data_IF_612607308830
#
_entry.id   IF_612607308830
#
_cell.length_a   1.000
_cell.length_b   1.000
_cell.length_c   1.000
_cell.angle_alpha   90.00
_cell.angle_beta   90.00
_cell.angle_gamma   90.00
#
_symmetry.space_group_name_H-M   'P 1'
#
loop_
_entity.id
_entity.type
_entity.pdbx_description
1 polymer ?
#
# COMPACT_ATOMS: atom_id res chain seq x y z
N UNK A 1 -8.15 27.96 14.28
CA UNK A 1 -7.20 27.31 13.43
C UNK A 1 -6.68 26.91 15.03
N UNK A 2 -6.21 25.86 15.56
CA UNK A 2 -5.37 25.43 16.77
C UNK A 2 -3.67 25.42 15.58
N UNK A 3 -2.67 26.13 16.70
CA UNK A 3 -1.37 25.68 16.16
C UNK A 3 -1.03 24.65 16.04
N UNK A 4 -0.83 23.49 15.13
CA UNK A 4 -0.45 22.21 14.89
C UNK A 4 0.86 22.38 16.02
N UNK A 5 1.38 21.30 17.12
CA UNK A 5 2.60 21.09 17.64
C UNK A 5 3.50 21.31 16.70
N UNK A 6 4.45 21.86 16.78
CA UNK A 6 5.57 21.72 16.22
C UNK A 6 6.10 20.73 16.61
N UNK A 7 5.82 19.49 16.10
CA UNK A 7 6.42 18.25 16.59
C UNK A 7 8.00 18.02 15.83
N UNK A 8 8.94 17.74 16.39
CA UNK A 8 10.32 17.03 15.95
C UNK A 8 9.98 15.87 15.51
N UNK A 9 11.21 15.69 14.95
CA UNK A 9 11.81 14.04 13.87
C UNK A 9 11.80 13.22 15.00
N UNK A 10 13.11 13.81 16.02
CA UNK A 10 12.87 12.86 17.81
C UNK A 10 11.85 12.65 18.07
N UNK A 11 11.29 13.16 18.52
CA UNK A 11 9.51 13.03 19.31
C UNK A 11 8.83 11.74 18.21
N UNK A 12 8.57 11.98 17.12
CA UNK A 12 8.16 10.99 16.08
C UNK A 12 8.75 9.61 16.65
N UNK A 13 10.12 9.59 16.24
CA UNK A 13 10.92 8.30 16.32
C UNK A 13 11.19 7.74 17.73
N UNK A 14 11.03 8.71 18.63
CA UNK A 14 10.45 7.80 20.31
C UNK A 14 9.26 7.24 20.26
N UNK A 15 8.35 7.93 20.02
CA UNK A 15 7.07 7.57 20.20
C UNK A 15 6.88 5.92 19.67
N UNK A 16 7.75 6.05 18.41
CA UNK A 16 7.40 4.74 17.37
C UNK A 16 8.50 3.54 18.15
N UNK A 17 9.56 3.76 18.56
CA UNK A 17 10.62 3.35 19.73
C UNK A 17 9.97 3.04 20.68
N UNK A 18 9.60 3.62 21.33
CA UNK A 18 8.12 3.64 22.93
C UNK A 18 6.91 2.31 22.85
N UNK A 19 6.72 2.01 21.47
CA UNK A 19 5.84 1.35 20.81
C UNK A 19 6.20 -0.25 20.35
N UNK A 20 7.18 0.16 19.15
CA UNK A 20 7.47 -1.08 18.50
C UNK A 20 8.64 -1.66 19.12
N UNK A 21 9.51 -1.07 19.97
CA UNK A 21 10.71 -1.53 20.47
C UNK A 21 11.86 -0.96 19.47
N UNK A 22 13.48 -0.75 19.71
CA UNK A 22 14.08 -0.44 18.83
C UNK A 22 14.79 -0.80 17.67
N UNK A 23 14.45 -2.00 18.18
CA UNK A 23 15.08 -2.53 16.88
C UNK A 23 13.99 -2.72 15.84
N UNK A 24 12.93 -3.34 15.97
CA UNK A 24 12.03 -3.25 15.01
C UNK A 24 11.36 -1.63 14.47
N UNK A 25 11.55 -0.47 14.98
CA UNK A 25 11.97 0.62 14.78
C UNK A 25 13.09 1.01 13.33
N UNK A 26 13.71 0.73 13.67
CA UNK A 26 15.37 0.95 12.88
C UNK A 26 15.29 -0.19 11.49
N UNK A 27 14.60 -1.32 11.97
CA UNK A 27 14.62 -2.33 10.55
C UNK A 27 13.22 -1.58 9.77
N UNK A 28 12.36 -0.89 10.22
CA UNK A 28 11.23 -0.65 9.26
C UNK A 28 11.95 1.23 8.90
N UNK A 29 12.42 2.11 9.57
CA UNK A 29 12.80 3.08 8.94
C UNK A 29 14.13 3.38 7.82
N UNK A 30 15.03 2.16 7.85
CA UNK A 30 15.78 1.91 7.03
C UNK A 30 15.44 0.52 5.68
N UNK A 31 13.85 0.75 5.96
CA UNK A 31 13.30 0.05 4.70
C UNK A 31 12.50 0.61 3.90
N UNK A 32 12.25 0.85 2.70
CA UNK A 32 11.44 1.04 1.87
C UNK A 32 10.70 0.36 0.72
N UNK A 33 9.34 0.58 0.48
CA UNK A 33 8.32 -0.40 -0.50
C UNK A 33 7.87 0.49 -1.69
N UNK A 34 7.54 0.03 -3.18
CA UNK A 34 6.34 0.49 -3.90
C UNK A 34 5.46 -0.31 -4.01
N UNK A 35 4.51 1.01 -3.96
CA UNK A 35 2.85 1.02 -3.78
C UNK A 35 2.43 1.17 -5.54
N UNK A 36 2.21 0.31 -6.27
CA UNK A 36 2.02 -0.11 -7.82
C UNK A 36 -0.23 0.30 -7.48
N UNK A 37 -0.78 1.57 -7.65
CA UNK A 37 -1.81 1.86 -7.46
C UNK A 37 -2.34 2.46 -6.56
N UNK A 38 -2.93 3.21 -6.33
CA UNK A 38 -3.79 4.25 -5.02
C UNK A 38 -5.23 4.13 -5.49
N UNK A 39 -5.54 2.84 -5.40
CA UNK A 39 -7.07 2.75 -5.50
C UNK A 39 -7.18 2.79 -3.89
N UNK A 40 -8.17 1.48 -3.95
CA UNK A 40 -8.94 1.36 -2.29
C UNK A 40 -8.26 0.38 -1.38
N UNK A 41 -7.07 -0.31 -2.06
CA UNK A 41 -5.83 -0.99 -1.62
C UNK A 41 -4.80 -0.07 -1.64
N UNK A 42 -4.44 0.17 -2.53
CA UNK A 42 -2.66 0.75 -1.98
C UNK A 42 -3.22 2.31 -1.10
N UNK A 43 -4.05 3.31 -1.09
CA UNK A 43 -4.28 3.88 -0.28
C UNK A 43 -4.50 3.89 0.98
N UNK A 44 -4.84 2.33 1.08
CA UNK A 44 -4.99 2.25 2.77
C UNK A 44 -3.93 1.40 3.36
N UNK A 45 -3.20 1.10 1.95
CA UNK A 45 -1.68 0.25 2.66
C UNK A 45 -1.00 1.32 2.79
N UNK A 46 -0.57 2.36 2.31
CA UNK A 46 0.09 3.49 2.39
C UNK A 46 0.22 4.17 3.74
N UNK A 47 -1.27 4.31 4.05
CA UNK A 47 -1.56 5.16 5.40
C UNK A 47 -1.36 4.03 6.17
N UNK A 48 -0.99 2.64 6.46
CA UNK A 48 -1.14 1.66 7.58
C UNK A 48 0.97 1.85 7.28
N UNK A 49 1.43 1.61 6.43
CA UNK A 49 2.64 1.31 6.56
C UNK A 49 3.35 2.66 7.06
N UNK A 50 2.87 4.42 6.68
CA UNK A 50 3.77 4.97 7.66
C UNK A 50 3.33 5.22 8.97
N UNK A 51 2.03 4.62 9.30
CA UNK A 51 1.82 4.67 10.52
C UNK A 51 2.59 3.70 11.34
N UNK A 52 3.23 2.71 10.93
CA UNK A 52 3.66 1.36 11.35
C UNK A 52 5.49 1.93 11.38
N UNK A 53 5.68 3.08 10.80
CA UNK A 53 7.04 3.59 10.77
C UNK A 53 8.15 3.38 9.82
N UNK A 54 7.53 3.11 8.59
CA UNK A 54 8.34 2.54 7.21
C UNK A 54 8.69 3.84 6.91
N UNK A 55 10.24 3.91 6.40
CA UNK A 55 11.25 4.76 5.94
C UNK A 55 10.77 5.42 4.82
N UNK A 56 10.64 4.88 3.51
CA UNK A 56 10.61 5.20 2.36
C UNK A 56 9.42 4.69 1.62
N UNK A 57 8.71 5.28 1.40
CA UNK A 57 7.51 4.86 -0.10
C UNK A 57 8.00 5.65 -1.91
N UNK A 58 7.75 4.79 -2.21
CA UNK A 58 7.32 4.83 -3.99
C UNK A 58 6.05 4.94 -4.02
N UNK A 59 5.38 5.49 -4.46
CA UNK A 59 3.82 5.65 -4.50
C UNK A 59 3.62 6.37 -6.33
N UNK A 60 2.74 5.03 -7.00
CA UNK A 60 2.62 5.18 -8.44
C UNK A 60 1.26 4.62 -8.89
N UNK A 61 0.75 5.96 -9.38
CA UNK A 61 -0.66 5.84 -9.91
C UNK A 61 -1.16 6.91 -11.06
N UNK A 62 -1.47 6.57 -12.12
CA UNK A 62 -1.84 7.52 -13.29
C UNK A 62 -3.27 8.28 -13.14
N UNK A 63 -3.88 8.03 -12.28
CA UNK A 63 -5.60 8.93 -11.94
C UNK A 63 -5.29 9.96 -10.85
N UNK A 64 -6.45 10.30 -11.45
CA UNK A 64 -6.95 11.48 -10.15
C UNK A 64 -7.89 11.20 -9.22
N UNK A 65 -8.14 11.85 -8.15
CA UNK A 65 -9.27 11.30 -6.84
C UNK A 65 -10.56 11.76 -8.15
N UNK A 66 -11.57 11.06 -7.92
CA UNK A 66 -12.57 11.30 -8.31
C UNK A 66 -13.97 10.84 -7.16
N UNK A 67 -15.11 11.57 -6.93
CA UNK A 67 -16.13 11.48 -5.85
C UNK A 67 -16.34 9.91 -5.75
N UNK A 68 -16.80 8.95 -6.63
CA UNK A 68 -16.91 7.62 -6.58
C UNK A 68 -15.63 6.62 -5.60
N UNK A 69 -14.61 7.45 -5.53
CA UNK A 69 -13.26 6.83 -4.99
C UNK A 69 -13.82 6.37 -3.54
N UNK A 70 -14.46 8.00 -2.78
CA UNK A 70 -14.42 8.70 -1.24
C UNK A 70 -15.27 7.25 -0.36
N UNK A 71 -15.83 6.32 -1.16
CA UNK A 71 -16.37 5.28 -0.40
C UNK A 71 -15.49 4.08 0.61
N UNK A 72 -14.27 3.99 -0.29
CA UNK A 72 -13.19 3.23 0.21
C UNK A 72 -11.53 3.51 0.01
N UNK A 73 -11.53 4.67 -0.61
CA UNK A 73 -9.79 5.21 -0.53
C UNK A 73 -9.83 6.32 0.30
N UNK A 74 -8.96 6.11 1.15
CA UNK A 74 -8.30 7.26 1.95
C UNK A 74 -7.79 8.53 1.33
N UNK A 75 -9.54 9.28 1.10
CA UNK A 75 -9.38 10.79 0.23
C UNK A 75 -10.02 11.48 1.00
N UNK A 76 -10.37 12.85 0.44
CA UNK A 76 -11.33 13.53 1.19
C UNK A 76 -11.67 14.32 0.11
N UNK A 77 -12.98 15.08 0.26
CA UNK A 77 -13.45 16.31 -0.58
C UNK A 77 -12.47 16.94 -0.88
N UNK A 78 -11.62 17.76 -0.66
CA UNK A 78 -10.95 18.67 -0.89
C UNK A 78 -9.79 18.23 -1.95
N UNK A 79 -9.39 16.94 -1.66
CA UNK A 79 -9.02 16.48 -2.90
C UNK A 79 -9.36 15.96 -4.35
N UNK A 80 -11.01 16.37 -4.48
CA UNK A 80 -11.27 15.77 -5.43
C UNK A 80 -10.53 16.42 -6.98
N UNK A 81 -10.31 15.31 -8.25
CA UNK A 81 -9.69 16.48 -8.91
C UNK A 81 -8.20 16.24 -9.44
N UNK A 82 -7.44 15.64 -7.81
CA UNK A 82 -6.00 16.02 -7.54
C UNK A 82 -5.61 14.76 -8.10
N UNK A 83 -4.31 14.94 -8.53
CA UNK A 83 -3.68 13.26 -8.62
C UNK A 83 -3.68 12.19 -7.64
N UNK A 84 -3.85 11.41 -7.85
CA UNK A 84 -3.70 10.63 -6.49
C UNK A 84 -2.95 10.02 -5.35
N UNK A 85 -1.43 10.32 -6.72
CA UNK A 85 -0.08 10.66 -5.77
C UNK A 85 0.01 11.68 -4.91
N UNK A 86 -0.41 12.70 -5.52
CA UNK A 86 0.11 13.94 -5.10
C UNK A 86 -0.52 14.42 -3.51
N UNK A 87 -2.40 13.69 -3.55
CA UNK A 87 -3.30 13.80 -2.68
C UNK A 87 -2.38 12.80 -1.34
N UNK A 88 -2.17 11.17 -2.18
CA UNK A 88 -1.56 10.45 -0.98
C UNK A 88 -0.44 11.29 -0.62
N UNK A 89 0.44 11.40 -1.22
CA UNK A 89 1.30 12.20 -0.40
C UNK A 89 1.21 13.31 1.17
N UNK A 90 0.19 14.24 0.41
CA UNK A 90 -0.45 15.15 1.69
C UNK A 90 -0.35 14.68 2.61
N UNK A 91 -1.67 13.70 2.53
CA UNK A 91 -2.37 13.17 3.75
C UNK A 91 -1.14 12.43 4.23
N UNK A 92 -0.24 11.38 3.86
CA UNK A 92 0.81 10.90 4.55
C UNK A 92 2.02 11.42 5.22
N UNK A 93 2.17 12.67 4.94
CA UNK A 93 3.22 13.52 5.35
C UNK A 93 1.86 14.33 6.55
N UNK A 94 1.02 14.49 6.56
CA UNK A 94 0.20 14.71 7.93
C UNK A 94 0.32 13.91 8.91
N UNK A 95 0.80 12.09 8.82
CA UNK A 95 0.89 11.57 9.73
C UNK A 95 2.53 11.54 10.41
N UNK A 96 3.14 11.78 9.27
CA UNK A 96 4.86 11.99 9.63
C UNK A 96 5.39 12.81 8.70
N UNK A 97 5.76 14.07 8.99
CA UNK A 97 6.40 14.76 7.77
C UNK A 97 7.76 14.33 7.24
N UNK A 98 8.16 13.43 8.18
CA UNK A 98 9.72 13.08 8.14
C UNK A 98 9.88 11.60 7.12
N UNK A 99 8.58 11.06 6.77
CA UNK A 99 8.95 9.51 5.76
C UNK A 99 9.22 10.56 4.29
N UNK A 100 10.32 9.97 3.66
CA UNK A 100 10.57 9.83 2.20
C UNK A 100 9.27 9.16 1.92
N UNK A 101 8.51 10.07 0.76
CA UNK A 101 7.73 9.91 -0.16
C UNK A 101 7.85 10.11 -1.16
N UNK A 102 8.34 9.43 -2.43
CA UNK A 102 8.58 9.42 -3.54
C UNK A 102 7.26 9.24 -4.67
N UNK A 103 6.71 9.89 -5.58
CA UNK A 103 5.84 9.96 -6.52
C UNK A 103 6.36 9.89 -7.50
N UNK A 104 5.35 8.82 -8.86
CA UNK A 104 5.35 8.67 -10.04
C UNK A 104 4.20 8.95 -10.73
N UNK A 105 3.16 9.93 -11.74
CA UNK A 105 2.47 10.27 -12.30
C UNK A 105 2.21 9.39 -13.41
N UNK A 106 2.27 7.90 -13.24
CA UNK A 106 2.36 7.56 -14.74
C UNK A 106 1.54 6.35 -14.84
N UNK A 107 1.01 6.15 -15.65
CA UNK A 107 0.82 4.35 -16.39
C UNK A 107 2.04 3.36 -16.46
N UNK A 108 2.14 2.17 -15.46
CA UNK A 108 2.65 1.24 -15.67
C UNK A 108 2.01 0.46 -16.11
N UNK A 109 3.16 -0.16 -17.19
CA UNK A 109 3.41 -0.62 -18.72
C UNK A 109 4.46 -2.14 -18.42
N UNK A 110 4.09 -2.91 -19.52
CA UNK A 110 5.03 -4.39 -19.33
C UNK A 110 6.86 -4.21 -19.33
N UNK A 111 6.69 -2.25 -20.44
CA UNK A 111 8.13 -1.83 -20.69
C UNK A 111 8.90 -0.55 -20.24
N UNK A 112 7.91 -0.16 -19.38
CA UNK A 112 8.23 0.81 -18.04
C UNK A 112 8.49 0.19 -16.56
N UNK A 113 7.70 -0.77 -16.40
CA UNK A 113 7.88 -1.09 -14.91
C UNK A 113 9.29 -1.74 -14.12
N UNK A 114 10.11 -2.68 -15.16
CA UNK A 114 11.33 -2.92 -14.59
C UNK A 114 12.06 -1.63 -13.91
N UNK A 115 12.11 -0.72 -15.40
CA UNK A 115 12.29 1.24 -14.95
C UNK A 115 12.07 1.46 -13.33
N UNK A 116 10.68 1.49 -13.67
CA UNK A 116 10.07 2.47 -12.00
C UNK A 116 10.25 1.81 -11.03
N UNK A 117 10.38 0.38 -10.88
CA UNK A 117 10.95 -0.20 -9.59
C UNK A 117 12.16 -0.99 -9.55
N UNK A 118 13.12 -0.16 -10.38
CA UNK A 118 14.39 -1.26 -10.20
C UNK A 118 14.81 -0.97 -8.62
N UNK A 119 14.75 0.28 -7.87
CA UNK A 119 15.23 0.96 -6.82
C UNK A 119 14.74 0.15 -5.14
N UNK A 120 13.49 -0.66 -5.36
CA UNK A 120 12.74 -1.41 -4.58
C UNK A 120 12.70 -3.11 -4.18
N UNK A 121 12.93 -3.59 -3.42
CA UNK A 121 12.89 -4.46 -3.56
C UNK A 121 11.21 -5.17 -2.98
N UNK A 122 10.83 -5.22 -2.18
CA UNK A 122 9.08 -4.89 -2.21
C UNK A 122 7.97 -4.26 -2.98
N UNK A 123 7.41 -4.77 -3.41
CA UNK A 123 6.47 -4.22 -4.67
C UNK A 123 4.92 -4.62 -4.12
N UNK A 124 4.33 -3.49 -3.50
CA UNK A 124 2.34 -3.81 -2.80
C UNK A 124 1.98 -3.51 -4.78
N UNK A 125 1.48 -4.92 -4.93
CA UNK A 125 0.54 -4.82 -6.31
C UNK A 125 -0.82 -4.54 -6.00
N UNK A 126 -1.68 -3.18 -6.24
CA UNK A 126 -2.67 -2.96 -5.79
C UNK A 126 -3.81 -2.50 -6.86
N UNK A 127 -3.44 -2.72 -8.52
CA UNK A 127 -4.27 -2.31 -9.64
C UNK A 127 -5.51 -2.98 -9.24
N UNK A 128 -6.51 -2.76 -10.23
CA UNK A 128 -7.89 -3.20 -10.22
C UNK A 128 -8.46 -4.34 -11.42
N UNK A 129 -7.62 -4.20 -12.33
CA UNK A 129 -8.11 -4.96 -13.50
C UNK A 129 -6.92 -6.28 -13.58
N UNK A 130 -7.23 -7.38 -13.57
CA UNK A 130 -6.64 -8.62 -13.44
C UNK A 130 -5.55 -8.57 -14.64
N UNK A 131 -6.05 -8.12 -15.74
CA UNK A 131 -4.70 -7.80 -16.41
C UNK A 131 -3.35 -7.53 -16.53
N UNK A 132 -3.39 -6.02 -15.34
CA UNK A 132 -2.79 -5.16 -15.25
C UNK A 132 -1.67 -5.73 -13.88
N UNK A 133 -2.65 -6.66 -13.02
CA UNK A 133 -2.48 -7.34 -11.99
C UNK A 133 -1.06 -8.22 -12.49
N UNK A 134 -1.76 -8.75 -13.60
CA UNK A 134 -0.51 -10.24 -13.89
C UNK A 134 0.21 -10.04 -14.54
N UNK A 135 0.52 -8.70 -15.41
CA UNK A 135 1.50 -7.86 -15.74
C UNK A 135 2.05 -7.62 -14.89
N UNK A 136 2.25 -6.73 -13.93
CA UNK A 136 2.96 -6.70 -12.74
C UNK A 136 3.44 -7.48 -11.99
N UNK A 137 2.90 -8.49 -11.67
CA UNK A 137 3.51 -9.60 -11.11
C UNK A 137 4.50 -10.22 -11.71
N UNK A 138 4.10 -10.62 -12.87
CA UNK A 138 4.87 -11.23 -13.68
C UNK A 138 6.29 -10.59 -14.26
N UNK A 139 6.26 -8.99 -14.21
CA UNK A 139 7.67 -8.49 -14.61
C UNK A 139 8.43 -8.32 -12.91
N UNK A 140 7.55 -8.35 -12.49
CA UNK A 140 8.74 -7.89 -10.75
C UNK A 140 9.07 -9.41 -10.55
N UNK A 141 8.66 -10.70 -10.48
CA UNK A 141 8.68 -12.13 -10.32
C UNK A 141 10.24 -11.70 -11.49
N UNK A 142 10.46 -11.65 -12.49
CA UNK A 142 11.44 -11.81 -13.41
C UNK A 142 12.26 -11.01 -12.91
N UNK A 143 12.20 -9.86 -11.82
CA UNK A 143 13.08 -9.05 -11.65
C UNK A 143 13.51 -9.82 -10.41
N UNK A 144 13.52 -10.68 -9.81
CA UNK A 144 13.58 -11.11 -8.32
C UNK A 144 13.00 -10.32 -6.97
N UNK A 145 11.87 -9.57 -7.32
CA UNK A 145 11.47 -8.82 -6.49
C UNK A 145 9.94 -9.80 -5.58
N UNK A 146 10.36 -9.17 -4.32
CA UNK A 146 8.73 -9.68 -3.60
C UNK A 146 8.31 -9.26 -4.01
N UNK A 147 6.74 -9.47 -4.09
CA UNK A 147 5.40 -8.85 -4.65
C UNK A 147 4.24 -9.47 -3.63
N UNK A 148 3.51 -8.22 -3.17
CA UNK A 148 2.39 -8.91 -2.18
C UNK A 148 0.90 -8.23 -3.06
N UNK A 149 0.48 -8.63 -3.37
CA UNK A 149 -0.81 -8.76 -4.21
C UNK A 149 -2.35 -9.00 -3.89
N UNK A 150 -3.18 -8.17 -3.82
CA UNK A 150 -4.77 -8.57 -3.41
C UNK A 150 -5.13 -8.90 -4.95
N UNK A 151 -6.57 -10.19 -4.23
CA UNK A 151 -7.00 -11.04 -4.91
C UNK A 151 -8.36 -11.11 -4.11
N UNK A 152 -9.50 -10.92 -4.80
CA UNK A 152 -10.87 -11.18 -3.74
C UNK A 152 -11.17 -10.26 -2.13
N UNK A 153 -11.99 -9.17 -2.79
CA UNK A 153 -11.89 -8.25 -1.74
C UNK A 153 -13.61 -7.58 -1.76
N UNK A 154 -14.15 -7.79 -2.70
CA UNK A 154 -15.08 -7.18 -3.09
C UNK A 154 -16.62 -7.47 -2.15
N UNK A 155 -17.66 -6.93 -2.20
CA UNK A 155 -19.38 -6.50 -1.36
C UNK A 155 -18.92 -6.37 0.02
N UNK A 156 -19.42 -7.14 0.62
CA UNK A 156 -19.79 -7.14 1.93
C UNK A 156 -19.93 -8.73 2.92
N UNK A 157 -19.78 -9.62 2.34
CA UNK A 157 -19.48 -11.07 2.41
C UNK A 157 -18.31 -11.03 3.85
N UNK A 158 -18.40 -12.23 4.67
CA UNK A 158 -17.67 -12.87 5.81
C UNK A 158 -16.32 -12.51 5.41
N UNK A 159 -15.96 -11.40 6.18
CA UNK A 159 -14.04 -10.71 6.42
C UNK A 159 -12.66 -12.28 6.98
N UNK A 160 -13.91 -13.19 7.47
CA UNK A 160 -13.28 -14.06 7.99
C UNK A 160 -12.83 -15.19 6.73
N UNK A 161 -12.97 -14.69 5.67
CA UNK A 161 -12.45 -15.30 4.04
C UNK A 161 -11.39 -14.58 3.54
N UNK A 162 -11.00 -13.59 4.15
CA UNK A 162 -9.77 -13.10 3.84
C UNK A 162 -8.76 -13.52 4.38
N UNK A 163 -7.40 -13.67 3.69
CA UNK A 163 -6.37 -14.31 4.14
C UNK A 163 -4.59 -13.99 3.40
N UNK A 164 -4.03 -13.93 3.79
CA UNK A 164 -2.58 -14.04 3.34
C UNK A 164 -2.52 -15.67 3.08
N UNK A 165 -1.82 -15.76 1.52
CA UNK A 165 -1.49 -16.56 1.12
C UNK A 165 0.19 -16.49 0.27
N UNK A 166 1.06 -17.70 1.00
CA UNK A 166 2.41 -17.69 0.27
C UNK A 166 2.16 -18.52 -0.95
N UNK A 167 2.55 -18.43 -2.18
CA UNK A 167 2.63 -18.76 -3.02
C UNK A 167 3.88 -19.09 -3.40
N UNK A 168 4.83 -18.53 -3.78
CA UNK A 168 5.97 -18.84 -3.76
C UNK A 168 6.82 -17.85 -2.80
N UNK A 169 8.28 -17.76 -3.14
CA UNK A 169 9.13 -17.39 -1.92
C UNK A 169 8.81 -15.73 -2.21
N UNK A 170 8.33 -15.18 -3.09
CA UNK A 170 8.59 -14.04 -3.72
C UNK A 170 7.24 -13.71 -3.97
N UNK A 171 6.33 -14.24 -3.96
CA UNK A 171 4.41 -14.48 -4.22
C UNK A 171 3.79 -14.40 -2.59
N UNK A 172 3.09 -13.08 -2.06
CA UNK A 172 2.32 -13.20 -1.46
C UNK A 172 0.89 -12.76 -2.13
N UNK A 173 -0.45 -13.59 -1.44
CA UNK A 173 -1.59 -12.80 -2.00
C UNK A 173 -2.62 -12.98 -0.83
N UNK A 174 -2.85 -11.14 -0.80
CA UNK A 174 -4.00 -11.56 0.23
C UNK A 174 -5.27 -11.45 -0.08
N UNK A 175 -6.38 -11.86 0.14
CA UNK A 175 -8.21 -12.00 0.15
C UNK A 175 -8.87 -13.43 0.37
N UNK A 176 -9.72 -13.33 -0.60
CA UNK A 176 -10.57 -14.53 -0.79
C UNK A 176 -10.26 -15.24 -1.57
N UNK A 177 -9.82 -14.52 -2.94
CA UNK A 177 -9.34 -15.21 -4.26
C UNK A 177 -10.02 -15.72 -5.15
N UNK A 178 -11.36 -15.20 -4.86
CA UNK A 178 -12.87 -15.70 -5.79
C UNK A 178 -13.69 -14.43 -5.25
N UNK A 179 -13.71 -13.50 -4.64
CA UNK A 179 -14.93 -12.59 -4.75
C UNK A 179 -14.54 -11.24 -5.92
N UNK A 180 -15.33 -11.21 -7.11
CA UNK A 180 -15.32 -10.24 -8.08
C UNK A 180 -16.31 -9.12 -7.75
N UNK A 181 -15.70 -7.67 -8.04
CA UNK A 181 -16.82 -6.52 -7.92
C UNK A 181 -17.85 -6.61 -8.96
N UNK A 182 -18.08 -7.12 -9.92
CA UNK A 182 -19.14 -7.36 -10.85
C UNK A 182 -19.74 -8.30 -10.46
N UNK A 183 -19.54 -9.51 -9.71
CA UNK A 183 -20.90 -10.32 -9.00
C UNK A 183 -21.05 -9.93 -7.46
N UNK A 184 -20.69 -9.35 -7.05
CA UNK A 184 -21.15 -8.54 -5.65
C UNK A 184 -21.03 -7.26 -5.22
N UNK A 185 -22.16 -6.65 -5.86
CA UNK A 185 -22.59 -5.36 -5.51
C UNK A 185 -21.05 -4.47 -4.64
N UNK A 186 -19.61 -4.38 -5.93
CA UNK A 186 -18.88 -3.54 -6.21
C UNK A 186 -18.29 -3.88 -4.77
N UNK A 187 -17.36 -2.68 -4.58
CA UNK A 187 -16.38 -2.59 -3.44
C UNK A 187 -16.86 -1.75 -2.26
N UNK A 188 -16.19 -2.72 -0.97
CA UNK A 188 -16.78 -1.20 0.23
C UNK A 188 -15.88 -1.01 0.56
N UNK A 189 -15.68 -0.40 1.26
CA UNK A 189 -14.37 0.40 2.49
C UNK A 189 -14.17 -1.19 3.53
N UNK A 190 -15.00 -1.68 4.18
CA UNK A 190 -14.69 -2.64 5.53
C UNK A 190 -13.59 -3.63 4.74
N UNK A 191 -14.41 -4.48 3.93
CA UNK A 191 -13.61 -5.71 3.13
C UNK A 191 -12.29 -5.21 2.62
N UNK A 192 -12.32 -4.03 1.79
CA UNK A 192 -11.18 -3.01 1.10
C UNK A 192 -9.96 -3.05 1.97
N UNK A 193 -10.14 -2.34 3.12
CA UNK A 193 -9.49 -2.25 4.69
C UNK A 193 -8.98 -3.55 4.55
N UNK A 194 -9.94 -4.56 5.20
CA UNK A 194 -9.28 -5.88 5.53
C UNK A 194 -8.19 -6.14 4.68
N UNK A 195 -8.73 -6.37 3.72
CA UNK A 195 -7.28 -7.29 2.73
C UNK A 195 -6.17 -5.90 2.63
N UNK A 196 -6.62 -5.18 2.46
CA UNK A 196 -5.48 -4.11 2.05
C UNK A 196 -4.29 -3.57 3.67
N UNK A 197 -5.36 -4.20 4.77
CA UNK A 197 -4.36 -4.72 6.07
C UNK A 197 -3.62 -5.71 5.97
N UNK A 198 -3.72 -7.00 5.51
CA UNK A 198 -3.46 -7.93 5.31
C UNK A 198 -2.00 -7.64 4.31
N UNK A 199 -2.52 -6.66 3.62
CA UNK A 199 -0.78 -6.88 2.69
C UNK A 199 -0.27 -6.26 3.46
N UNK A 200 -0.22 -4.68 4.08
CA UNK A 200 0.46 -4.04 4.56
C UNK A 200 0.91 -4.44 5.87
N UNK A 201 0.68 -5.72 6.43
CA UNK A 201 0.91 -5.96 7.50
C UNK A 201 2.05 -7.93 6.97
N UNK A 202 1.55 -8.10 5.90
CA UNK A 202 2.42 -8.91 5.03
C UNK A 202 3.76 -8.34 4.73
N UNK A 203 3.37 -6.85 3.74
CA UNK A 203 5.31 -6.00 3.94
C UNK A 203 5.75 -6.06 5.36
N UNK A 204 5.31 -6.05 5.76
CA UNK A 204 5.73 -5.54 7.41
C UNK A 204 6.59 -6.55 7.95
N UNK A 205 5.75 -7.95 8.01
CA UNK A 205 6.73 -9.11 8.02
C UNK A 205 7.94 -9.66 7.36
N UNK A 206 7.75 -9.24 6.11
CA UNK A 206 8.93 -9.40 5.00
C UNK A 206 10.28 -8.23 5.40
N UNK A 207 9.86 -7.20 5.84
CA UNK A 207 11.13 -6.43 6.15
C UNK A 207 11.64 -6.79 7.41
N UNK A 208 10.70 -7.23 8.04
CA UNK A 208 11.48 -7.78 9.40
C UNK A 208 12.07 -9.08 9.40
N UNK A 209 12.29 -9.88 8.05
CA UNK A 209 12.15 -10.90 8.33
C UNK A 209 11.56 -12.31 8.34
N UNK A 210 10.34 -11.80 8.56
CA UNK A 210 9.36 -12.88 8.51
C UNK A 210 8.25 -13.78 7.60
N UNK A 211 8.82 -14.73 6.85
CA UNK A 211 8.86 -14.70 5.72
C UNK A 211 7.06 -15.82 5.64
N UNK A 212 7.17 -16.32 6.76
CA UNK A 212 5.78 -17.18 6.82
C UNK A 212 4.66 -16.50 6.69
N UNK A 213 3.35 -17.62 6.57
CA UNK A 213 1.73 -16.96 7.27
C UNK A 213 1.58 -17.33 7.96
#
# INVERSE_FOLDING_TARGET
>A
MSAGADIGRAEIEQALIERHGQDIFYKLQNAKAAIAGLGGLGSNIAMLLVRAGIGGLLLVDFDTVDITNLNRQNYYIRHIGMPKTEAAKELLHEINPYVKIDTNNILVTEENAAEIFKDYNIICEAFDRAENKAMLVNSMLCEKKTVVSGSGMAGYLSSNTIKTRKITDELYICGDGVTDSADVNGLMAPRVSICAAHQANMILRIILGETDI
#
